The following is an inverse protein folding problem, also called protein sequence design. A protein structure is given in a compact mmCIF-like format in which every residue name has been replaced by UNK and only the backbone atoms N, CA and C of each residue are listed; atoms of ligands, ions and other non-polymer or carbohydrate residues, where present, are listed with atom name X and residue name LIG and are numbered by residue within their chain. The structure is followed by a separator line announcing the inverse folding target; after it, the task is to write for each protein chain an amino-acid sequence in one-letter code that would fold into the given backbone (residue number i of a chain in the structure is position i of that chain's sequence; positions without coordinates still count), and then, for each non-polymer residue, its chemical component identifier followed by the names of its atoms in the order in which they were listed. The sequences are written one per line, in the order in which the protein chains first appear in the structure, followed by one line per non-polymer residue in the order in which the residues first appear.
data_IF_895738524516
#
_entry.id   IF_895738524516
#
_cell.length_a   1.000
_cell.length_b   1.000
_cell.length_c   1.000
_cell.angle_alpha   90.00
_cell.angle_beta   90.00
_cell.angle_gamma   90.00
#
_symmetry.space_group_name_H-M   'P 1'
#
loop_
_entity.id
_entity.type
_entity.pdbx_description
1 polymer ?
#
# COMPACT_ATOMS: atom_id res chain seq x y z
N UNK A 1 72.84 -35.83 -49.22
CA UNK A 1 71.37 -35.74 -49.33
C UNK A 1 70.56 -36.05 -47.79
N UNK A 2 69.72 -35.19 -46.93
CA UNK A 2 69.26 -35.18 -45.84
C UNK A 2 68.81 -34.14 -45.36
N UNK A 3 67.72 -33.75 -45.59
CA UNK A 3 66.88 -32.80 -45.10
C UNK A 3 66.26 -32.95 -43.56
N UNK A 4 66.11 -32.77 -42.79
CA UNK A 4 65.54 -33.05 -41.34
C UNK A 4 64.35 -32.06 -41.46
N UNK A 5 63.19 -32.48 -42.16
CA UNK A 5 61.79 -31.61 -41.54
C UNK A 5 61.54 -31.73 -39.93
N UNK A 6 61.66 -30.59 -39.28
CA UNK A 6 60.85 -30.44 -38.18
C UNK A 6 59.71 -30.40 -38.20
N UNK A 7 58.67 -31.34 -37.75
CA UNK A 7 57.80 -31.31 -37.48
C UNK A 7 56.80 -30.60 -36.33
N UNK A 8 56.19 -29.26 -36.87
CA UNK A 8 55.67 -28.47 -35.76
C UNK A 8 54.29 -28.56 -35.43
N UNK A 9 54.18 -29.83 -34.96
CA UNK A 9 52.40 -30.39 -34.56
C UNK A 9 52.15 -29.48 -32.93
N UNK A 10 52.90 -28.85 -32.55
CA UNK A 10 52.49 -28.41 -30.60
C UNK A 10 51.55 -26.88 -30.59
N UNK A 11 50.24 -26.74 -31.78
CA UNK A 11 49.72 -25.74 -31.39
C UNK A 11 48.24 -25.53 -31.43
N UNK A 12 47.80 -26.59 -31.40
CA UNK A 12 46.54 -27.16 -31.55
C UNK A 12 45.54 -27.23 -30.27
N UNK A 13 46.84 -27.69 -29.57
CA UNK A 13 45.56 -27.97 -28.25
C UNK A 13 45.22 -26.83 -27.04
N UNK A 14 45.44 -25.72 -27.44
CA UNK A 14 45.29 -24.38 -26.61
C UNK A 14 43.99 -23.98 -26.69
N UNK A 15 42.94 -24.27 -27.58
CA UNK A 15 42.39 -23.68 -28.11
C UNK A 15 41.42 -23.38 -27.50
N UNK A 16 41.11 -25.26 -27.24
CA UNK A 16 40.33 -25.81 -26.76
C UNK A 16 39.78 -25.59 -25.13
N UNK A 17 40.75 -25.09 -24.67
CA UNK A 17 40.72 -24.70 -22.91
C UNK A 17 40.05 -23.38 -22.52
N UNK A 18 39.79 -22.67 -23.63
CA UNK A 18 39.73 -21.20 -23.48
C UNK A 18 38.06 -21.24 -23.74
N UNK A 19 37.05 -22.14 -24.52
CA UNK A 19 35.63 -22.15 -24.65
C UNK A 19 35.17 -23.17 -23.55
N UNK A 20 35.91 -23.82 -23.06
CA UNK A 20 35.46 -24.84 -21.79
C UNK A 20 35.25 -23.70 -20.58
N UNK A 21 36.71 -22.77 -20.36
CA UNK A 21 36.87 -21.63 -19.26
C UNK A 21 35.47 -21.00 -19.24
N UNK A 22 35.09 -20.49 -20.62
CA UNK A 22 33.45 -19.30 -20.67
C UNK A 22 32.53 -19.72 -20.28
N UNK A 23 32.72 -20.99 -20.63
CA UNK A 23 31.02 -21.88 -20.14
C UNK A 23 31.37 -21.93 -18.62
N UNK A 24 32.56 -21.92 -17.84
CA UNK A 24 32.24 -22.32 -16.63
C UNK A 24 32.08 -20.87 -15.27
N UNK A 25 33.14 -19.68 -16.50
CA UNK A 25 32.52 -18.45 -15.33
C UNK A 25 31.34 -17.95 -15.92
N UNK A 26 30.31 -18.19 -17.22
CA UNK A 26 29.16 -18.15 -17.25
C UNK A 26 28.06 -18.72 -16.55
N UNK A 27 28.29 -20.17 -15.75
CA UNK A 27 27.89 -20.67 -15.07
C UNK A 27 27.68 -19.95 -13.74
N UNK A 28 28.78 -19.36 -13.15
CA UNK A 28 28.85 -18.96 -12.07
C UNK A 28 27.81 -17.62 -11.91
N UNK A 29 28.29 -16.96 -12.94
CA UNK A 29 27.42 -15.19 -13.13
C UNK A 29 26.36 -15.86 -13.33
N UNK A 30 25.74 -16.27 -13.78
CA UNK A 30 24.20 -16.48 -14.27
C UNK A 30 23.15 -16.92 -13.21
N UNK A 31 23.65 -17.66 -12.42
CA UNK A 31 22.45 -17.75 -11.12
C UNK A 31 22.50 -16.85 -9.88
N UNK A 32 23.18 -15.61 -10.09
CA UNK A 32 23.89 -14.75 -9.44
C UNK A 32 22.70 -13.31 -10.21
N UNK A 33 23.14 -13.54 -11.50
CA UNK A 33 21.90 -12.56 -12.65
C UNK A 33 20.63 -12.81 -12.42
N UNK A 34 20.42 -13.94 -12.53
CA UNK A 34 18.64 -14.52 -12.25
C UNK A 34 18.38 -14.08 -10.85
N UNK A 35 19.14 -14.11 -9.61
CA UNK A 35 18.43 -13.50 -8.22
C UNK A 35 18.50 -11.84 -8.40
N UNK A 36 19.21 -11.64 -9.25
CA UNK A 36 19.17 -9.53 -9.12
C UNK A 36 17.77 -9.51 -9.50
N UNK A 37 17.25 -10.50 -11.25
CA UNK A 37 16.47 -9.97 -11.92
C UNK A 37 14.89 -10.11 -11.43
N UNK A 38 15.11 -11.77 -10.61
CA UNK A 38 14.00 -11.66 -9.64
C UNK A 38 13.76 -10.70 -8.59
N UNK A 39 14.94 -10.36 -8.09
CA UNK A 39 14.50 -9.75 -6.80
C UNK A 39 13.83 -8.41 -7.56
N UNK A 40 14.21 -7.57 -8.64
CA UNK A 40 13.86 -6.21 -9.27
C UNK A 40 12.33 -7.05 -9.54
N UNK A 41 12.19 -7.80 -9.97
CA UNK A 41 10.55 -8.02 -10.22
C UNK A 41 9.62 -8.27 -9.17
N UNK A 42 9.95 -8.71 -8.16
CA UNK A 42 9.13 -8.77 -6.71
C UNK A 42 8.89 -7.86 -5.91
N UNK A 43 10.19 -6.84 -6.70
CA UNK A 43 10.19 -5.27 -6.16
C UNK A 43 9.29 -4.65 -6.58
N UNK A 44 8.96 -4.92 -8.05
CA UNK A 44 8.24 -4.32 -9.12
C UNK A 44 6.67 -4.55 -8.64
N UNK A 45 6.12 -5.90 -8.35
CA UNK A 45 4.91 -6.25 -7.96
C UNK A 45 4.52 -5.71 -6.49
N UNK A 46 5.32 -5.64 -5.67
CA UNK A 46 5.46 -4.95 -4.25
C UNK A 46 5.12 -3.16 -3.95
N UNK A 47 5.57 -2.79 -5.04
CA UNK A 47 5.65 -1.67 -5.50
C UNK A 47 4.32 -0.99 -6.20
N UNK A 48 3.69 -2.03 -7.08
CA UNK A 48 2.47 -1.89 -7.40
C UNK A 48 1.20 -1.74 -7.11
N UNK A 49 1.53 -2.88 -5.82
CA UNK A 49 0.74 -2.81 -4.72
C UNK A 49 0.31 -1.90 -3.61
N UNK A 50 1.62 -1.51 -3.31
CA UNK A 50 1.59 0.45 -2.35
C UNK A 50 0.86 1.20 -3.61
N UNK A 51 1.24 1.41 -5.02
CA UNK A 51 1.08 2.35 -5.43
C UNK A 51 -0.79 2.43 -5.31
N UNK A 52 -1.44 1.10 -5.65
CA UNK A 52 -2.91 0.96 -5.31
C UNK A 52 -3.22 0.96 -4.24
N UNK A 53 -3.24 0.69 -3.05
CA UNK A 53 -3.17 0.90 -1.57
C UNK A 53 -3.05 2.69 -1.72
N UNK A 54 -2.40 3.43 -2.30
CA UNK A 54 -2.13 4.93 -1.90
C UNK A 54 -3.31 5.57 -2.85
N UNK A 55 -3.72 5.35 -3.54
CA UNK A 55 -4.52 5.53 -4.77
C UNK A 55 -5.56 5.06 -4.30
N UNK A 56 -6.08 4.04 -3.53
CA UNK A 56 -7.74 3.88 -2.85
C UNK A 56 -7.63 4.78 -1.48
N UNK A 57 -6.41 5.32 -0.64
CA UNK A 57 -6.66 6.10 0.68
C UNK A 57 -7.25 7.26 -0.53
N UNK A 58 -6.19 7.46 -1.60
CA UNK A 58 -6.67 8.88 -1.67
C UNK A 58 -8.18 9.23 -2.36
N UNK A 59 -8.73 8.09 -3.09
CA UNK A 59 -10.02 8.16 -3.72
C UNK A 59 -10.83 8.58 -2.12
N UNK A 60 -10.74 7.54 -1.71
CA UNK A 60 -11.34 7.74 0.05
C UNK A 60 -11.13 8.97 1.13
N UNK A 61 -10.24 9.57 0.63
CA UNK A 61 -9.90 10.66 1.76
C UNK A 61 -10.30 11.67 0.50
N UNK A 62 -10.54 11.74 -0.60
CA UNK A 62 -11.16 12.78 -1.09
C UNK A 62 -12.78 12.81 -0.96
N UNK A 63 -13.52 11.82 -1.14
CA UNK A 63 -14.96 11.30 -1.05
C UNK A 63 -15.05 11.74 0.41
N UNK A 64 -14.26 11.38 1.64
CA UNK A 64 -14.86 11.57 3.07
C UNK A 64 -13.97 13.12 3.55
N UNK A 65 -13.53 13.92 2.42
CA UNK A 65 -13.63 15.28 2.88
C UNK A 65 -14.83 16.25 2.38
N UNK A 66 -15.32 16.00 1.48
CA UNK A 66 -16.74 16.13 1.25
C UNK A 66 -18.27 15.56 1.86
N UNK A 67 -17.78 14.41 1.98
CA UNK A 67 -19.33 13.18 2.77
C UNK A 67 -19.10 13.69 3.98
N UNK A 68 -17.70 13.43 4.78
CA UNK A 68 -17.71 13.53 6.32
C UNK A 68 -18.17 14.64 6.98
N UNK A 69 -17.60 16.51 5.74
CA UNK A 69 -18.18 17.29 6.33
C UNK A 69 -19.34 17.88 6.65
N UNK A 70 -20.55 17.02 5.76
CA UNK A 70 -21.85 17.37 5.69
C UNK A 70 -22.41 16.08 6.85
N UNK A 71 -21.90 15.07 7.29
CA UNK A 71 -22.22 14.59 8.30
C UNK A 71 -23.46 14.91 9.38
N UNK A 72 -22.63 16.15 10.12
CA UNK A 72 -22.98 16.42 11.55
C UNK A 72 -22.51 15.45 12.59
N UNK A 73 -23.31 15.60 13.82
CA UNK A 73 -23.28 14.78 14.44
C UNK A 73 -23.95 13.58 15.00
N UNK A 74 -25.19 13.56 13.47
CA UNK A 74 -25.95 12.00 13.46
C UNK A 74 -25.24 10.84 13.59
N UNK A 75 -24.95 9.96 14.41
CA UNK A 75 -23.93 8.78 14.38
C UNK A 75 -24.47 7.91 12.58
N UNK A 76 -25.93 7.97 12.75
CA UNK A 76 -26.53 6.87 11.48
C UNK A 76 -26.01 8.14 10.08
N UNK A 77 -25.81 9.17 10.16
CA UNK A 77 -24.96 9.96 8.66
C UNK A 77 -23.43 9.99 8.78
N UNK A 78 -22.82 9.97 9.79
CA UNK A 78 -21.69 9.81 9.71
C UNK A 78 -21.09 8.38 9.15
N UNK A 79 -22.15 7.44 9.79
CA UNK A 79 -21.45 5.87 9.52
C UNK A 79 -21.73 5.40 8.37
N UNK A 80 -22.97 6.30 7.51
CA UNK A 80 -23.24 6.02 6.15
C UNK A 80 -22.52 6.52 5.09
N UNK A 81 -21.69 7.74 5.92
CA UNK A 81 -21.03 8.20 5.01
C UNK A 81 -19.23 7.71 4.71
N UNK A 82 -18.80 7.20 6.13
CA UNK A 82 -18.08 6.63 6.20
C UNK A 82 -18.22 4.81 5.50
N UNK A 83 -19.19 4.50 5.48
CA UNK A 83 -19.55 3.27 4.60
C UNK A 83 -19.27 3.59 3.26
N UNK A 84 -19.96 4.73 2.78
CA UNK A 84 -19.33 5.18 1.34
C UNK A 84 -18.08 5.65 1.09
N UNK A 85 -16.92 5.88 2.11
CA UNK A 85 -15.56 5.87 1.39
C UNK A 85 -15.04 4.49 1.49
N UNK A 86 -15.83 3.64 2.41
CA UNK A 86 -15.45 2.39 2.34
C UNK A 86 -15.53 1.38 1.21
N UNK A 87 -16.71 1.63 0.73
CA UNK A 87 -16.91 1.26 -0.53
C UNK A 87 -16.22 1.50 -1.78
N UNK A 88 -15.84 2.97 -1.82
CA UNK A 88 -14.77 3.89 -2.41
C UNK A 88 -14.03 2.94 -2.93
N UNK A 89 -12.93 2.80 -2.00
CA UNK A 89 -12.03 2.57 -1.52
C UNK A 89 -11.60 0.61 -1.74
N UNK A 90 -13.09 0.37 -1.41
CA UNK A 90 -12.86 -1.21 -1.86
C UNK A 90 -13.20 -1.44 -3.37
N UNK A 91 -13.80 -1.05 -4.31
CA UNK A 91 -13.35 -0.59 -5.47
C UNK A 91 -12.54 -0.57 -6.34
N UNK A 92 -11.67 0.45 -5.52
CA UNK A 92 -9.96 0.57 -5.63
C UNK A 92 -9.21 -0.74 -5.84
N UNK A 93 -9.41 -1.73 -4.24
CA UNK A 93 -8.75 -2.67 -4.05
C UNK A 93 -8.75 -3.64 -4.97
N UNK A 94 -10.35 -4.14 -5.37
CA UNK A 94 -10.55 -5.37 -6.43
C UNK A 94 -9.29 -5.30 -7.42
N UNK A 95 -8.66 -4.36 -8.02
CA UNK A 95 -7.54 -4.70 -9.07
C UNK A 95 -6.02 -4.93 -8.36
N UNK A 96 -6.23 -5.29 -7.20
CA UNK A 96 -5.26 -6.23 -6.91
C UNK A 96 -5.18 -7.21 -7.57
N UNK A 97 -3.69 -7.70 -8.07
CA UNK A 97 -3.37 -8.99 -8.44
C UNK A 97 -2.47 -9.81 -7.93
N UNK A 98 -1.71 -9.49 -6.73
CA UNK A 98 -0.51 -9.85 -5.71
C UNK A 98 -0.80 -9.58 -4.40
N UNK A 99 -1.37 -9.04 -3.85
CA UNK A 99 -2.12 -8.32 -2.59
C UNK A 99 -3.33 -8.72 -2.01
N UNK A 100 -3.56 -9.06 -0.95
CA UNK A 100 -5.08 -9.39 -0.44
C UNK A 100 -5.32 -8.14 0.63
N UNK A 101 -6.42 -7.76 0.63
CA UNK A 101 -6.66 -6.34 1.56
C UNK A 101 -6.70 -7.07 2.64
N UNK A 102 -6.29 -6.17 3.74
CA UNK A 102 -6.67 -6.58 5.09
C UNK A 102 -7.47 -6.03 5.62
N UNK A 103 -7.39 -4.63 5.37
CA UNK A 103 -8.30 -3.86 5.88
C UNK A 103 -8.00 -2.02 6.17
N UNK A 104 -9.08 -1.11 6.54
CA UNK A 104 -8.46 0.05 6.75
C UNK A 104 -9.09 0.83 7.47
N UNK A 105 -8.63 2.00 8.04
CA UNK A 105 -9.31 2.95 9.11
C UNK A 105 -9.67 4.37 8.71
N UNK A 106 -10.90 4.66 8.24
CA UNK A 106 -10.95 6.45 8.27
C UNK A 106 -11.02 7.07 10.01
N UNK A 107 -9.85 8.15 9.50
CA UNK A 107 -10.04 8.69 10.96
C UNK A 107 -9.65 10.68 10.95
N UNK A 108 -9.59 11.24 12.03
CA UNK A 108 -9.71 11.87 12.49
C UNK A 108 -7.91 12.29 12.50
N UNK A 109 -7.99 13.24 11.37
CA UNK A 109 -6.03 13.15 11.80
C UNK A 109 -5.49 14.23 13.06
N UNK A 110 -4.38 14.11 13.85
CA UNK A 110 -4.23 14.34 15.02
C UNK A 110 -3.67 15.69 14.77
N UNK A 111 -3.98 16.82 14.71
CA UNK A 111 -3.30 17.77 15.11
C UNK A 111 -2.54 18.30 15.48
N UNK A 112 -1.98 17.54 16.62
CA UNK A 112 -0.34 17.70 17.11
C UNK A 112 0.37 16.77 16.49
N UNK A 113 0.16 15.80 15.40
CA UNK A 113 0.82 14.88 14.87
C UNK A 113 1.64 16.00 13.43
N UNK A 114 3.03 15.37 13.35
CA UNK A 114 3.33 16.21 12.27
C UNK A 114 3.41 15.11 11.04
N UNK A 115 2.90 14.11 11.07
CA UNK A 115 2.49 13.11 9.97
C UNK A 115 1.13 12.76 9.22
N UNK A 116 0.37 13.22 10.57
CA UNK A 116 -1.31 13.41 9.98
C UNK A 116 -1.83 12.02 10.40
N UNK A 117 -0.84 11.22 11.77
CA UNK A 117 -1.57 9.83 12.27
C UNK A 117 -2.52 10.26 12.76
N UNK A 118 -3.45 9.57 12.98
CA UNK A 118 -5.12 9.32 13.93
C UNK A 118 -4.48 9.20 15.16
N UNK A 119 -4.90 9.91 16.13
CA UNK A 119 -4.83 9.75 18.02
C UNK A 119 -4.17 8.42 18.07
N UNK A 120 -3.02 7.95 18.86
CA UNK A 120 -2.79 6.57 19.34
C UNK A 120 -2.02 6.04 18.15
N UNK A 121 -1.61 6.55 16.88
CA UNK A 121 -0.59 6.30 15.96
C UNK A 121 -1.58 5.05 15.08
N UNK A 122 -0.85 4.87 13.96
CA UNK A 122 -1.09 4.23 12.65
C UNK A 122 -1.56 2.47 13.24
N UNK A 123 -2.39 2.00 13.00
CA UNK A 123 -2.58 0.33 13.04
C UNK A 123 -1.89 -0.17 12.11
N UNK A 124 -0.99 -1.29 13.35
CA UNK A 124 0.48 -2.11 12.78
C UNK A 124 -0.12 -3.13 11.75
N UNK A 125 0.72 -4.00 11.44
CA UNK A 125 0.97 -5.06 10.67
C UNK A 125 -0.56 -5.79 11.20
N UNK A 126 -1.66 -6.14 10.29
CA UNK A 126 -2.90 -7.06 10.19
C UNK A 126 -3.65 -6.08 10.91
N UNK A 127 -4.03 -4.85 10.74
CA UNK A 127 -4.43 -3.50 11.19
C UNK A 127 -4.62 -3.97 12.94
N UNK A 128 -3.84 -4.33 13.77
CA UNK A 128 -3.62 -4.56 14.91
C UNK A 128 -3.20 -3.41 15.70
N UNK A 129 -4.39 -2.88 16.71
CA UNK A 129 -4.23 -1.56 17.35
C UNK A 129 -3.59 -0.41 16.66
N UNK A 130 -3.15 0.65 17.43
CA UNK A 130 -3.46 1.86 16.62
C UNK A 130 -5.33 2.78 16.69
N UNK A 131 -5.52 4.10 16.22
CA UNK A 131 -6.41 4.40 16.27
C UNK A 131 -6.99 4.43 17.25
N UNK A 132 -6.80 5.19 18.34
CA UNK A 132 -7.62 4.93 19.45
C UNK A 132 -9.04 5.83 19.96
N UNK A 133 -9.09 6.70 19.45
CA UNK A 133 -10.25 8.15 19.02
C UNK A 133 -10.21 8.41 17.81
N UNK A 134 -11.98 9.07 17.75
CA UNK A 134 -11.96 9.53 16.64
C UNK A 134 -11.88 8.56 14.81
N UNK A 135 -12.30 7.30 15.12
CA UNK A 135 -12.03 6.70 13.98
C UNK A 135 -13.42 5.25 13.56
N UNK A 136 -13.05 5.18 12.45
CA UNK A 136 -13.69 3.86 12.11
C UNK A 136 -12.83 2.84 11.55
N UNK A 137 -12.98 1.14 12.26
CA UNK A 137 -12.37 0.34 11.56
C UNK A 137 -13.19 -0.74 10.24
N UNK A 138 -12.28 -1.05 9.75
CA UNK A 138 -13.12 -1.65 8.10
C UNK A 138 -12.25 -2.70 8.75
N UNK A 139 -12.53 -4.27 8.78
CA UNK A 139 -11.77 -4.92 7.66
C UNK A 139 -12.35 -5.81 6.33
N UNK A 140 -11.70 -6.41 5.76
CA UNK A 140 -11.92 -6.97 4.26
C UNK A 140 -12.34 -8.55 4.57
N UNK A 141 -13.43 -8.17 3.53
CA UNK A 141 -13.94 -9.39 3.55
C UNK A 141 -13.87 -9.97 1.83
N UNK A 142 -13.24 -10.89 2.19
CA UNK A 142 -12.96 -11.77 0.89
C UNK A 142 -13.61 -12.36 0.09
N UNK A 143 -14.89 -12.62 0.88
CA UNK A 143 -16.43 -13.35 -0.05
C UNK A 143 -16.93 -12.43 -0.60
N UNK A 144 -17.13 -10.93 0.06
CA UNK A 144 -18.09 -9.87 -0.70
C UNK A 144 -17.35 -9.13 -1.16
N UNK A 145 -15.79 -8.94 -1.73
CA UNK A 145 -14.87 -8.05 -2.13
C UNK A 145 -15.13 -6.78 -1.64
N UNK A 146 -15.27 -6.49 -0.49
CA UNK A 146 -15.61 -5.37 0.33
C UNK A 146 -15.11 -5.29 1.20
N UNK A 147 -14.74 -3.39 1.84
CA UNK A 147 -14.45 -3.59 3.09
C UNK A 147 -15.84 -3.21 4.50
N UNK A 148 -15.71 -3.93 5.54
CA UNK A 148 -16.67 -4.38 6.31
C UNK A 148 -16.75 -3.60 7.15
N UNK A 149 -17.32 -2.68 8.15
CA UNK A 149 -17.32 -2.12 9.27
C UNK A 149 -17.38 -3.02 10.37
N UNK A 150 -15.61 -2.80 11.10
CA UNK A 150 -15.83 -3.62 12.37
C UNK A 150 -16.27 -2.67 14.00
N UNK A 151 -15.85 -1.54 13.86
CA UNK A 151 -16.12 -0.76 15.18
C UNK A 151 -16.00 0.77 14.62
N UNK A 152 -15.63 1.16 15.70
CA UNK A 152 -15.60 2.58 15.99
C UNK A 152 -17.12 3.84 15.39
N UNK A 153 -15.93 5.04 15.61
CA UNK A 153 -16.57 6.17 15.23
C UNK A 153 -15.97 7.74 15.65
N UNK A 154 -16.44 8.64 14.93
CA UNK A 154 -15.93 10.08 14.60
C UNK A 154 -17.20 10.89 15.13
N UNK A 155 -17.90 11.74 15.99
CA UNK A 155 -18.83 11.92 16.47
C UNK A 155 -19.03 13.47 16.37
N UNK A 156 -17.58 14.45 16.34
CA UNK A 156 -18.01 15.63 16.33
C UNK A 156 -16.94 15.93 15.25
N UNK A 157 -17.39 15.73 13.85
CA UNK A 157 -15.96 16.66 12.66
C UNK A 157 -16.49 18.14 12.55
N UNK A 158 -15.67 19.01 12.78
CA UNK A 158 -16.22 20.36 12.46
C UNK A 158 -15.37 20.87 11.25
N UNK A 159 -16.00 20.47 10.64
CA UNK A 159 -16.04 21.70 8.97
C UNK A 159 -16.68 23.22 9.04
N UNK A 160 -16.66 23.38 10.37
CA UNK A 160 -17.55 24.58 10.80
C UNK A 160 -16.89 25.69 11.41
N UNK A 161 -15.56 26.21 10.70
CA UNK A 161 -14.34 27.41 11.56
C UNK A 161 -13.34 27.62 10.69
N UNK A 162 -12.49 28.44 11.59
CA UNK A 162 -10.90 28.80 11.09
C UNK A 162 -9.95 27.60 11.42
N UNK A 163 -10.35 26.64 12.10
CA UNK A 163 -9.72 25.02 12.50
C UNK A 163 -10.13 23.87 11.90
N UNK A 164 -10.52 23.58 10.44
CA UNK A 164 -11.06 22.82 10.15
C UNK A 164 -10.53 21.24 10.48
N UNK A 165 -11.37 20.26 11.05
CA UNK A 165 -10.30 18.91 10.68
C UNK A 165 -10.26 18.37 9.63
N UNK A 166 -8.88 17.65 9.50
CA UNK A 166 -8.59 17.11 8.52
C UNK A 166 -8.86 15.23 8.46
N UNK A 167 -9.32 14.91 7.89
CA UNK A 167 -9.91 13.57 7.50
C UNK A 167 -8.67 12.66 7.09
N UNK A 168 -8.30 11.55 7.70
CA UNK A 168 -7.06 10.62 7.10
C UNK A 168 -8.11 9.37 7.01
N UNK A 169 -7.21 8.68 5.68
CA UNK A 169 -7.55 7.57 5.44
C UNK A 169 -6.52 6.27 4.46
N UNK A 170 -6.55 4.94 5.87
CA UNK A 170 -5.27 4.65 5.78
C UNK A 170 -6.01 2.75 5.79
N UNK A 171 -4.93 2.37 4.63
CA UNK A 171 -5.59 0.98 3.79
C UNK A 171 -3.94 0.41 3.94
N UNK A 172 -3.94 -1.09 4.35
CA UNK A 172 -3.17 -2.05 4.41
C UNK A 172 -3.71 -2.98 3.79
N UNK A 173 -2.86 -3.95 3.01
CA UNK A 173 -2.96 -5.04 2.13
C UNK A 173 -1.55 -5.71 2.39
N UNK A 174 -1.60 -7.03 1.89
CA UNK A 174 -0.51 -8.31 2.29
C UNK A 174 -0.25 -8.32 0.94
N UNK A 175 0.74 -8.09 0.51
CA UNK A 175 1.62 -8.23 -0.32
C UNK A 175 2.57 -9.68 -0.86
N UNK A 176 1.94 -11.13 -1.24
CA UNK A 176 2.57 -12.45 -1.44
C UNK A 176 3.45 -12.25 -1.99
N UNK A 177 4.77 -12.96 -1.93
CA UNK A 177 6.32 -13.36 -3.00
C UNK A 177 5.65 -14.26 -3.72
N UNK A 178 5.86 -13.86 -5.52
CA UNK A 178 6.04 -15.18 -5.34
C UNK A 178 6.73 -16.14 -5.93
N UNK A 179 7.88 -15.51 -5.47
CA UNK A 179 9.33 -16.89 -5.65
C UNK A 179 9.44 -17.20 -4.13
N UNK A 180 8.94 -16.79 -3.40
CA UNK A 180 9.22 -16.69 -1.91
C UNK A 180 10.69 -16.94 -1.26
N UNK A 181 11.61 -15.81 -2.20
CA UNK A 181 13.04 -16.08 -1.41
C UNK A 181 13.40 -14.37 -1.07
N UNK A 182 12.34 -14.10 -0.81
CA UNK A 182 12.94 -12.62 0.03
C UNK A 182 11.54 -12.91 1.54
N UNK A 183 11.15 -13.81 1.33
CA UNK A 183 10.11 -14.16 2.26
C UNK A 183 8.94 -14.70 1.82
N UNK A 184 7.71 -15.04 2.73
CA UNK A 184 6.43 -15.42 2.56
C UNK A 184 5.43 -13.80 1.94
N UNK A 185 5.57 -12.56 2.46
CA UNK A 185 4.54 -12.10 2.65
C UNK A 185 5.41 -10.63 3.42
N UNK A 186 4.65 -9.33 2.57
CA UNK A 186 4.99 -8.37 3.74
C UNK A 186 3.36 -7.56 3.35
N UNK A 187 3.63 -6.61 4.16
CA UNK A 187 2.05 -5.44 4.41
C UNK A 187 2.77 -4.02 3.58
N UNK A 188 1.90 -4.08 2.77
CA UNK A 188 2.23 -2.69 2.08
C UNK A 188 0.70 -2.02 2.59
N UNK A 189 1.14 -0.35 3.12
CA UNK A 189 0.55 0.97 3.35
C UNK A 189 0.14 1.81 2.79
N UNK A 190 -1.03 2.54 2.61
CA UNK A 190 -1.44 3.60 1.78
C UNK A 190 -1.68 4.24 3.07
N UNK A 191 -1.77 5.98 2.87
CA UNK A 191 -2.21 6.72 3.80
C UNK A 191 -2.45 8.13 2.88
N UNK A 192 -3.56 8.61 3.17
CA UNK A 192 -3.80 10.29 2.61
C UNK A 192 -4.54 10.76 3.54
N UNK A 193 -3.91 11.92 3.73
CA UNK A 193 -5.08 13.11 4.79
C UNK A 193 -5.29 14.08 4.20
N UNK A 194 -6.52 14.47 4.10
CA UNK A 194 -7.21 16.01 3.36
C UNK A 194 -8.13 15.99 4.66
N UNK A 195 -7.85 17.87 4.10
CA UNK A 195 -9.19 18.61 5.44
C UNK A 195 -10.35 18.64 4.91
N UNK A 196 -11.39 18.73 5.43
CA UNK A 196 -12.63 18.54 5.39
C UNK A 196 -13.10 19.87 4.36
N UNK A 197 -14.05 19.38 3.54
CA UNK A 197 -14.71 20.86 2.75
C UNK A 197 -15.03 22.22 3.84
N UNK A 198 -14.86 23.36 3.76
CA UNK A 198 -15.51 24.23 4.44
C UNK A 198 -17.10 24.26 3.94
N UNK A 199 -17.91 24.46 5.43
CA UNK A 199 -19.00 24.40 4.73
C UNK A 199 -20.03 25.64 5.14
N UNK A 200 -20.56 26.14 4.24
CA UNK A 200 -20.95 27.64 4.15
C UNK A 200 -21.89 27.89 5.68
N UNK A 201 -22.12 29.20 6.17
CA UNK A 201 -22.12 29.61 7.73
C UNK A 201 -23.48 29.04 7.95
N UNK A 202 -24.55 29.32 7.06
CA UNK A 202 -25.54 28.78 7.00
C UNK A 202 -26.24 27.39 7.87
N UNK A 203 -25.00 26.56 6.99
CA UNK A 203 -25.09 24.92 7.53
C UNK A 203 -24.25 25.28 8.75
N UNK A 204 -23.77 25.50 9.64
CA UNK A 204 -23.07 25.76 10.67
C UNK A 204 -23.56 26.50 12.00
N UNK A 205 -25.10 25.98 11.54
CA UNK A 205 -25.98 27.25 12.92
C UNK A 205 -26.74 25.83 13.82
N UNK A 206 -26.27 24.38 13.19
CA UNK A 206 -26.84 23.52 13.79
C UNK A 206 -26.06 22.73 14.58
N UNK A 207 -24.78 22.47 14.85
CA UNK A 207 -23.74 21.34 15.15
C UNK A 207 -23.52 22.01 16.83
N UNK A 208 -24.06 23.13 17.10
CA UNK A 208 -24.32 23.46 19.01
C UNK A 208 -25.12 23.45 19.61
N UNK A 209 -25.51 22.37 20.24
CA UNK A 209 -26.28 22.36 21.11
C UNK A 209 -25.88 20.82 22.11
#
# INVERSE_FOLDING_TARGET
MGTRVKNNRRRAARTRGQQGAVLVEAALVLPIMILVVMGIIEFGFAFASSTTTTGASRSGARLGAAAYATAGTISANQRAAADQIADTVSADLVGLTSADPVGMTIYRADPSSTEGEPVGGFPADGMVGGCSSDCFRYTWDAGADKMTYESGGWPDPDACGLNLDSIGVYVQAQHNYITGMIGDHVFVDGQTVMRLEPLPSDQCSGSSS
#
